data_IF_504372029912
#
_entry.id   IF_504372029912
#
_cell.length_a   1.000
_cell.length_b   1.000
_cell.length_c   1.000
_cell.angle_alpha   90.00
_cell.angle_beta   90.00
_cell.angle_gamma   90.00
#
_symmetry.space_group_name_H-M   'P 1'
#
loop_
_entity.id
_entity.type
_entity.pdbx_description
1 polymer ?
#
# COMPACT_ATOMS: atom_id res chain seq x y z
N UNK A 1 8.39 -13.40 18.58
CA UNK A 1 9.27 -14.41 19.40
C UNK A 1 10.19 -13.50 19.52
N UNK A 2 10.44 -13.53 21.44
CA UNK A 2 10.64 -12.22 22.22
C UNK A 2 12.20 -12.80 23.16
N UNK A 3 12.68 -13.92 22.48
CA UNK A 3 14.00 -14.48 22.73
C UNK A 3 15.39 -14.67 21.79
N UNK A 4 15.99 -14.67 22.41
CA UNK A 4 16.96 -14.51 21.25
C UNK A 4 17.55 -16.67 20.96
N UNK A 5 17.72 -16.41 19.95
CA UNK A 5 17.52 -18.16 19.73
C UNK A 5 18.72 -18.84 19.84
N UNK A 6 19.92 -17.76 20.11
CA UNK A 6 21.52 -18.20 20.33
C UNK A 6 21.78 -18.19 22.22
N UNK A 7 21.13 -17.31 22.85
CA UNK A 7 21.40 -17.31 24.31
C UNK A 7 19.85 -17.36 25.02
N UNK A 8 18.86 -17.37 24.79
CA UNK A 8 17.60 -17.35 25.29
C UNK A 8 17.48 -16.12 25.72
N UNK A 9 18.12 -15.32 25.85
CA UNK A 9 18.07 -14.22 26.59
C UNK A 9 16.63 -12.95 25.83
N UNK A 10 15.63 -12.44 26.49
CA UNK A 10 14.99 -11.66 26.28
C UNK A 10 15.31 -10.42 25.32
N UNK A 11 15.13 -10.52 24.68
CA UNK A 11 14.93 -8.90 23.19
C UNK A 11 14.52 -7.98 23.26
N UNK A 12 12.92 -8.67 24.24
CA UNK A 12 12.39 -7.15 24.67
C UNK A 12 12.82 -6.30 25.38
N UNK A 13 12.75 -4.98 24.68
CA UNK A 13 12.58 -3.79 25.82
C UNK A 13 11.57 -3.30 25.80
N UNK A 14 11.43 -1.95 26.81
CA UNK A 14 9.81 -1.03 27.01
C UNK A 14 10.39 0.28 26.47
N UNK A 15 10.23 0.93 26.10
CA UNK A 15 10.19 2.40 25.64
C UNK A 15 9.67 3.36 26.50
N UNK A 16 10.59 4.54 27.13
CA UNK A 16 9.91 5.43 27.84
C UNK A 16 8.25 5.80 27.62
N UNK A 17 7.44 5.55 26.50
CA UNK A 17 6.43 5.20 26.00
C UNK A 17 5.32 3.97 26.95
N UNK A 18 6.27 3.27 27.07
CA UNK A 18 5.22 1.56 27.56
C UNK A 18 5.30 0.81 26.02
N UNK A 19 5.62 1.44 24.94
CA UNK A 19 5.88 0.70 23.65
C UNK A 19 6.86 -0.66 24.05
N UNK A 20 6.24 -1.67 23.30
CA UNK A 20 8.10 -3.32 23.03
C UNK A 20 8.67 -2.65 22.05
N UNK A 21 9.66 -2.49 22.29
CA UNK A 21 11.06 -2.48 21.55
C UNK A 21 11.80 -3.97 21.00
N UNK A 22 12.44 -3.69 20.10
CA UNK A 22 13.87 -4.88 19.68
C UNK A 22 15.08 -3.88 19.37
N UNK A 23 15.60 -3.47 19.92
CA UNK A 23 16.78 -2.39 19.93
C UNK A 23 17.98 -3.28 19.50
N UNK A 24 18.88 -3.16 18.44
CA UNK A 24 20.19 -3.47 17.84
C UNK A 24 20.53 -2.69 17.19
N UNK A 25 22.05 -3.06 17.13
CA UNK A 25 23.21 -2.40 16.32
C UNK A 25 23.52 -2.68 15.48
N UNK A 26 23.88 -1.83 13.98
CA UNK A 26 23.99 -2.34 12.66
C UNK A 26 25.29 -1.50 12.47
N UNK A 27 26.30 -2.14 12.27
CA UNK A 27 27.24 -1.55 11.78
C UNK A 27 27.94 -2.47 10.18
N UNK A 28 27.68 -1.44 9.24
CA UNK A 28 27.40 -1.79 7.31
C UNK A 28 28.90 -0.21 6.62
N UNK A 29 29.21 -0.46 5.68
CA UNK A 29 29.92 0.09 4.89
C UNK A 29 29.43 1.71 5.57
N UNK A 30 28.29 2.10 5.87
CA UNK A 30 27.51 3.21 5.79
C UNK A 30 27.60 4.03 7.07
N UNK A 31 28.25 2.98 8.08
CA UNK A 31 28.81 3.01 9.79
C UNK A 31 28.11 2.85 10.63
N UNK A 32 28.19 3.01 12.25
CA UNK A 32 27.29 2.36 13.09
C UNK A 32 26.45 2.91 13.13
N UNK A 33 25.04 3.08 13.41
CA UNK A 33 24.07 3.01 13.86
C UNK A 33 23.56 2.18 15.38
N UNK A 34 23.08 2.52 16.25
CA UNK A 34 23.01 2.58 17.42
C UNK A 34 21.43 2.61 17.51
N UNK A 35 20.94 2.03 18.61
CA UNK A 35 19.35 1.81 19.30
C UNK A 35 18.86 1.63 17.88
N UNK A 36 18.99 0.62 16.67
CA UNK A 36 17.61 1.04 16.40
C UNK A 36 16.41 -0.33 16.23
N UNK A 37 15.31 -0.02 16.52
CA UNK A 37 14.29 -0.96 16.74
C UNK A 37 13.79 -1.65 15.76
N UNK A 38 13.96 -2.44 15.53
CA UNK A 38 13.82 -3.74 14.91
C UNK A 38 12.32 -4.56 14.67
N UNK A 39 11.62 -4.08 15.58
CA UNK A 39 10.30 -4.81 15.94
C UNK A 39 9.47 -5.08 15.02
N UNK A 40 9.14 -3.40 14.02
CA UNK A 40 8.22 -3.78 13.19
C UNK A 40 8.80 -4.58 11.86
N UNK A 41 10.22 -4.70 11.42
CA UNK A 41 10.87 -5.64 10.42
C UNK A 41 10.51 -6.88 10.99
N UNK A 42 11.29 -7.20 12.10
CA UNK A 42 10.18 -8.78 12.69
C UNK A 42 9.29 -9.45 12.47
N UNK A 43 8.21 -8.26 12.79
CA UNK A 43 6.50 -8.26 12.33
C UNK A 43 6.54 -8.54 11.54
N UNK A 44 6.92 -8.01 10.45
CA UNK A 44 6.52 -7.65 8.87
C UNK A 44 7.09 -9.57 8.55
N UNK A 45 8.34 -10.17 9.05
CA UNK A 45 8.70 -11.08 8.35
C UNK A 45 8.15 -12.28 8.78
N UNK A 46 7.90 -12.04 9.74
CA UNK A 46 6.82 -13.32 10.87
C UNK A 46 5.30 -13.44 9.71
N UNK A 47 4.50 -12.43 9.62
CA UNK A 47 3.39 -11.87 9.15
C UNK A 47 3.36 -12.26 7.46
N UNK A 48 4.92 -11.78 6.46
CA UNK A 48 4.64 -12.05 5.27
C UNK A 48 5.78 -13.87 5.30
N UNK A 49 5.80 -14.38 6.58
CA UNK A 49 6.32 -15.77 6.58
C UNK A 49 4.99 -16.73 6.62
N UNK A 50 4.14 -15.95 7.45
CA UNK A 50 2.98 -16.52 7.30
C UNK A 50 1.73 -16.52 6.51
N UNK A 51 2.01 -15.61 5.63
CA UNK A 51 0.89 -15.19 4.62
C UNK A 51 1.94 -15.19 3.40
N UNK A 52 2.67 -15.55 2.73
CA UNK A 52 3.60 -15.17 1.47
C UNK A 52 2.82 -14.69 0.65
N UNK A 53 1.62 -15.18 0.21
CA UNK A 53 0.61 -14.15 -1.27
C UNK A 53 0.53 -13.11 -0.77
N UNK A 54 1.01 -12.41 0.60
CA UNK A 54 0.87 -10.93 0.52
C UNK A 54 1.58 -10.30 0.17
N UNK A 55 2.58 -10.57 -0.51
CA UNK A 55 4.00 -9.84 -0.07
C UNK A 55 3.93 -9.03 -1.45
N UNK A 56 3.01 -9.59 -2.48
CA UNK A 56 3.19 -8.81 -3.67
C UNK A 56 2.14 -7.29 -3.02
N UNK A 57 1.33 -8.15 -2.63
CA UNK A 57 0.00 -6.31 -2.28
C UNK A 57 0.93 -5.44 -1.14
N UNK A 58 2.26 -6.32 -0.65
CA UNK A 58 2.46 -4.90 0.54
C UNK A 58 3.49 -4.33 -0.48
N UNK A 59 4.33 -5.08 -1.62
CA UNK A 59 5.07 -4.24 -2.54
C UNK A 59 4.70 -3.32 -2.97
N UNK A 60 3.46 -3.55 -3.88
CA UNK A 60 2.55 -2.73 -4.52
C UNK A 60 1.94 -1.35 -3.40
N UNK A 61 1.64 -1.43 -2.25
CA UNK A 61 1.39 0.08 -1.19
C UNK A 61 2.63 0.67 -1.35
N UNK A 62 3.81 0.38 -1.18
CA UNK A 62 5.19 0.61 -0.98
C UNK A 62 5.70 1.18 -2.21
N UNK A 63 5.18 0.87 -3.24
CA UNK A 63 5.28 1.42 -5.05
C UNK A 63 4.24 2.50 -4.42
N UNK A 64 3.03 2.67 -4.31
CA UNK A 64 2.33 3.36 -4.30
C UNK A 64 2.35 4.71 -3.14
N UNK A 65 3.15 4.68 -2.05
CA UNK A 65 3.78 5.60 -1.20
C UNK A 65 4.86 6.08 -2.03
N UNK A 66 5.40 5.37 -2.50
CA UNK A 66 6.87 6.23 -3.37
C UNK A 66 6.82 6.93 -5.00
N UNK A 67 5.28 6.48 -5.07
CA UNK A 67 4.66 7.18 -6.30
C UNK A 67 5.41 6.49 -7.85
N UNK A 68 5.72 4.89 -7.66
CA UNK A 68 6.64 4.44 -8.68
C UNK A 68 5.17 4.07 -9.29
N UNK A 69 5.13 4.86 -10.29
CA UNK A 69 3.73 4.24 -11.47
C UNK A 69 4.09 2.77 -12.05
N UNK A 70 5.98 2.61 -12.52
CA UNK A 70 5.88 1.87 -13.49
C UNK A 70 6.27 0.59 -12.87
N UNK A 71 6.51 0.74 -11.83
CA UNK A 71 6.17 -0.73 -10.72
C UNK A 71 5.09 -1.44 -10.11
N UNK A 72 4.18 -0.11 -10.24
CA UNK A 72 2.54 -0.29 -9.82
C UNK A 72 1.92 -1.56 -11.48
N UNK A 73 2.31 -0.69 -12.25
CA UNK A 73 1.77 -1.44 -13.81
C UNK A 73 2.83 -2.74 -13.90
N UNK A 74 3.91 -2.71 -13.69
CA UNK A 74 4.58 -4.02 -13.76
C UNK A 74 3.76 -5.32 -12.85
N UNK A 75 3.36 -4.54 -11.78
CA UNK A 75 2.73 -5.97 -10.65
C UNK A 75 1.43 -6.06 -11.33
N UNK A 76 0.88 -5.50 -11.78
CA UNK A 76 -0.50 -5.46 -12.15
C UNK A 76 -0.56 -6.39 -13.28
N UNK A 77 0.60 -6.10 -14.08
CA UNK A 77 0.21 -6.83 -15.86
C UNK A 77 0.74 -8.88 -15.15
N UNK A 78 1.62 -8.62 -14.27
CA UNK A 78 2.04 -10.23 -13.90
C UNK A 78 0.93 -10.71 -13.10
N UNK A 79 0.07 -9.90 -12.37
CA UNK A 79 -0.96 -10.57 -12.00
C UNK A 79 -2.00 -11.17 -13.09
N UNK A 80 -2.28 -10.27 -14.12
CA UNK A 80 -3.06 -10.72 -15.48
C UNK A 80 -1.90 -12.26 -16.04
N UNK A 81 -1.09 -11.89 -16.14
CA UNK A 81 -0.35 -13.34 -17.17
C UNK A 81 -0.32 -14.07 -16.02
N UNK A 82 -0.27 -14.74 -14.68
CA UNK A 82 -0.75 -15.82 -13.64
C UNK A 82 -1.99 -16.14 -14.03
N UNK A 83 -2.79 -15.14 -14.20
CA UNK A 83 -5.03 -15.75 -14.35
C UNK A 83 -5.06 -16.59 -15.60
N UNK A 84 -3.48 -16.37 -16.74
CA UNK A 84 -3.91 -17.22 -17.91
C UNK A 84 -3.02 -18.52 -17.65
N UNK A 85 -2.33 -19.24 -16.88
CA UNK A 85 -1.35 -19.90 -16.42
C UNK A 85 -2.32 -21.00 -15.60
N UNK A 86 -3.20 -20.03 -14.09
CA UNK A 86 -3.61 -20.94 -12.97
C UNK A 86 -5.01 -21.40 -13.45
N UNK A 87 -5.93 -21.79 -14.47
CA UNK A 87 -7.38 -22.26 -14.48
C UNK A 87 -7.28 -23.28 -13.39
N UNK A 88 -6.83 -23.88 -12.92
CA UNK A 88 -6.95 -25.12 -12.14
C UNK A 88 -6.31 -24.98 -10.62
N UNK A 89 -6.32 -23.98 -10.26
CA UNK A 89 -6.09 -23.57 -8.05
C UNK A 89 -6.77 -22.30 -8.21
N UNK A 90 -8.32 -22.64 -7.54
CA UNK A 90 -8.84 -21.90 -6.88
C UNK A 90 -8.64 -21.50 -5.87
N UNK A 91 -7.11 -20.79 -5.63
CA UNK A 91 -6.98 -20.22 -4.42
C UNK A 91 -7.51 -18.52 -4.16
N UNK A 92 -8.00 -18.19 -3.21
CA UNK A 92 -8.93 -16.59 -3.18
C UNK A 92 -7.94 -16.10 -3.74
N UNK A 93 -8.05 -15.19 -4.82
CA UNK A 93 -6.56 -14.77 -5.18
C UNK A 93 -7.60 -13.27 -4.29
N UNK A 94 -6.26 -12.50 -3.78
CA UNK A 94 -6.49 -11.32 -3.22
C UNK A 94 -6.65 -10.26 -4.45
N UNK A 95 -7.77 -9.49 -4.20
CA UNK A 95 -7.78 -8.05 -5.49
C UNK A 95 -6.69 -7.06 -4.85
N UNK A 96 -5.45 -7.02 -5.70
CA UNK A 96 -4.60 -6.51 -5.27
C UNK A 96 -5.35 -4.51 -4.86
N UNK A 97 -5.62 -4.05 -6.17
CA UNK A 97 -6.09 -2.52 -5.79
C UNK A 97 -7.01 -2.53 -4.59
N UNK A 98 -8.02 -3.39 -4.33
CA UNK A 98 -8.65 -3.51 -2.66
C UNK A 98 -7.86 -3.82 -1.37
N UNK A 99 -6.97 -4.39 -1.94
CA UNK A 99 -5.81 -4.86 -0.48
C UNK A 99 -5.86 -3.57 0.56
N UNK A 100 -5.98 -4.19 1.87
CA UNK A 100 -5.53 -3.22 2.99
C UNK A 100 -4.47 -3.93 3.72
N UNK A 101 -3.81 -3.07 4.16
CA UNK A 101 -2.56 -3.88 5.21
C UNK A 101 -2.99 -4.00 6.63
N UNK A 102 -3.28 -5.44 7.04
CA UNK A 102 -3.36 -5.71 8.22
C UNK A 102 -2.49 -5.16 9.09
N UNK A 103 -1.19 -5.27 8.83
CA UNK A 103 -0.28 -4.55 9.30
C UNK A 103 0.33 -3.44 9.59
N UNK A 104 -0.37 -2.55 8.91
CA UNK A 104 0.48 -1.17 7.85
C UNK A 104 -1.34 -0.40 8.29
N UNK A 105 -1.94 -0.30 9.52
CA UNK A 105 -2.89 0.70 9.59
C UNK A 105 -4.25 0.28 8.84
N UNK A 106 -4.10 -0.75 8.30
CA UNK A 106 -5.45 -1.47 7.10
C UNK A 106 -5.44 -0.40 6.37
N UNK A 107 -4.21 0.35 5.69
CA UNK A 107 -4.20 1.44 4.34
C UNK A 107 -3.97 0.27 3.07
N UNK A 108 -4.80 1.31 2.36
CA UNK A 108 -4.88 0.95 1.08
C UNK A 108 -3.99 1.51 -0.05
N UNK A 109 -4.10 0.87 -1.12
CA UNK A 109 -3.15 1.71 -2.18
C UNK A 109 -3.37 3.12 -2.34
N UNK A 110 -4.66 3.23 -2.28
CA UNK A 110 -5.35 4.82 -2.24
C UNK A 110 -5.19 5.81 -1.28
N UNK A 111 -4.80 4.95 -0.06
CA UNK A 111 -4.17 6.17 1.28
C UNK A 111 -2.59 6.12 1.12
N UNK A 112 -2.00 5.13 0.86
CA UNK A 112 -0.26 4.78 0.51
C UNK A 112 -0.18 6.43 -0.23
N UNK A 113 -0.86 5.97 -1.95
CA UNK A 113 -0.61 7.20 -2.74
C UNK A 113 -0.87 8.53 -2.10
N UNK A 114 -1.79 8.83 -1.59
CA UNK A 114 -2.22 9.96 -0.58
C UNK A 114 -0.86 10.74 0.25
N UNK A 115 -0.88 9.43 1.37
CA UNK A 115 0.32 9.75 2.10
C UNK A 115 1.76 10.21 1.26
N UNK A 116 1.98 9.26 0.39
CA UNK A 116 3.32 9.90 -0.63
C UNK A 116 3.25 10.90 -1.64
N UNK A 117 2.33 11.67 -1.19
CA UNK A 117 1.76 12.61 -2.23
C UNK A 117 1.77 12.80 -3.83
N UNK A 118 1.62 11.53 -4.38
CA UNK A 118 1.40 11.02 -5.52
C UNK A 118 0.39 11.58 -6.08
N UNK A 119 0.21 12.75 -6.74
CA UNK A 119 -1.22 13.10 -7.61
C UNK A 119 -1.09 11.98 -9.18
N UNK A 120 0.14 11.18 -9.61
CA UNK A 120 0.08 10.54 -10.83
C UNK A 120 -0.35 8.98 -10.12
N UNK A 121 -0.18 8.37 -9.25
CA UNK A 121 -0.27 7.21 -9.30
C UNK A 121 -1.90 7.06 -8.29
N UNK A 122 -2.31 8.62 -7.61
CA UNK A 122 -3.88 8.40 -7.48
C UNK A 122 -4.44 8.68 -8.67
N UNK A 123 -4.77 9.04 -9.59
CA UNK A 123 -5.20 9.87 -10.12
C UNK A 123 -5.29 8.23 -11.19
N UNK A 124 -4.00 7.05 -11.24
CA UNK A 124 -4.48 5.55 -11.92
C UNK A 124 -4.89 5.02 -11.20
N UNK A 125 -4.66 4.89 -9.75
CA UNK A 125 -5.48 4.17 -9.13
C UNK A 125 -7.03 4.34 -8.98
N UNK A 126 -7.46 5.67 -8.97
CA UNK A 126 -8.97 6.00 -9.32
C UNK A 126 -9.44 5.63 -10.60
N UNK A 127 -8.50 5.87 -11.52
CA UNK A 127 -9.09 5.11 -13.00
C UNK A 127 -9.05 4.09 -13.00
N UNK A 128 -8.57 2.99 -12.58
CA UNK A 128 -8.70 1.41 -12.36
C UNK A 128 -9.44 0.63 -11.38
N UNK A 129 -9.66 1.49 -10.34
CA UNK A 129 -10.40 0.87 -9.39
C UNK A 129 -11.27 1.81 -8.59
N UNK A 130 -11.92 2.43 -9.34
CA UNK A 130 -13.35 3.49 -8.85
C UNK A 130 -14.14 3.69 -9.85
N UNK A 131 -15.41 4.11 -9.00
CA UNK A 131 -16.54 4.26 -10.44
C UNK A 131 -17.14 5.90 -9.79
N UNK A 132 -15.61 6.60 -10.39
CA UNK A 132 -15.14 8.22 -10.56
C UNK A 132 -16.00 8.09 -11.78
N UNK A 133 -16.91 9.15 -12.82
CA UNK A 133 -17.07 9.38 -13.46
C UNK A 133 -15.38 9.63 -14.77
N UNK A 134 -15.69 8.93 -16.11
CA UNK A 134 -14.89 9.11 -16.85
C UNK A 134 -14.39 11.16 -17.25
N UNK A 135 -15.51 11.43 -17.31
CA UNK A 135 -15.77 12.83 -17.81
C UNK A 135 -14.70 14.16 -16.01
N UNK A 136 -14.09 13.35 -15.16
CA UNK A 136 -13.69 14.00 -14.11
C UNK A 136 -12.06 13.81 -14.38
N UNK A 137 -11.57 12.94 -15.07
CA UNK A 137 -10.33 12.88 -15.46
C UNK A 137 -9.77 13.46 -16.00
N UNK A 138 -8.40 13.87 -15.62
CA UNK A 138 -7.61 14.97 -16.97
C UNK A 138 -7.23 14.06 -18.26
N UNK A 139 -7.41 14.52 -19.27
CA UNK A 139 -7.33 14.00 -21.01
C UNK A 139 -5.81 13.02 -20.86
N UNK A 140 -4.83 13.66 -19.99
CA UNK A 140 -3.25 13.16 -19.58
C UNK A 140 -2.94 11.83 -18.99
N UNK A 141 -3.79 11.50 -17.53
CA UNK A 141 -4.17 10.31 -17.22
C UNK A 141 -4.60 9.39 -18.15
N UNK A 142 -5.61 9.59 -19.47
CA UNK A 142 -5.73 8.48 -20.28
C UNK A 142 -4.69 8.28 -21.49
N UNK A 143 -4.32 9.19 -21.85
CA UNK A 143 -2.53 8.80 -22.73
C UNK A 143 -1.70 8.27 -21.44
N UNK A 144 -1.35 8.32 -20.34
CA UNK A 144 -0.48 7.75 -19.31
C UNK A 144 -1.17 6.12 -19.10
N UNK A 145 -2.45 6.23 -19.03
CA UNK A 145 -2.49 4.69 -18.93
C UNK A 145 -2.39 3.85 -20.09
N UNK A 146 -3.05 4.56 -21.55
CA UNK A 146 -2.76 3.99 -23.13
C UNK A 146 -1.47 4.08 -23.09
N UNK A 147 -0.44 4.52 -22.67
CA UNK A 147 1.07 4.78 -22.85
C UNK A 147 1.74 2.99 -21.75
N UNK A 148 1.24 2.79 -20.96
CA UNK A 148 1.56 1.93 -20.32
C UNK A 148 0.48 0.92 -20.49
N UNK A 149 -0.07 0.90 -21.38
CA UNK A 149 -1.01 -0.19 -21.60
C UNK A 149 -1.98 -0.88 -20.56
N UNK A 150 -2.66 0.19 -19.65
CA UNK A 150 -3.74 -0.35 -18.72
C UNK A 150 -4.74 0.11 -19.05
N UNK A 151 -5.72 -0.26 -18.32
CA UNK A 151 -7.06 -0.37 -19.05
C UNK A 151 -8.01 -0.31 -17.71
N UNK A 152 -9.24 0.56 -17.62
CA UNK A 152 -10.04 0.68 -16.55
C UNK A 152 -11.12 -0.73 -16.82
N UNK A 153 -10.97 -1.92 -15.72
CA UNK A 153 -12.18 -2.73 -16.02
C UNK A 153 -13.62 -2.30 -15.83
N UNK A 154 -14.57 -3.00 -15.99
CA UNK A 154 -15.93 -2.96 -15.38
C UNK A 154 -16.11 -2.92 -13.28
N UNK A 155 -15.90 -2.11 -13.32
CA UNK A 155 -16.09 -1.71 -11.69
C UNK A 155 -17.33 -2.17 -11.11
N UNK A 156 -18.82 -2.33 -12.02
CA UNK A 156 -20.25 -2.30 -11.84
C UNK A 156 -20.37 -3.26 -9.98
N UNK A 157 -19.62 -4.47 -10.41
CA UNK A 157 -19.87 -5.19 -9.00
C UNK A 157 -18.55 -5.02 -8.35
N UNK A 158 -18.03 -4.27 -8.38
CA UNK A 158 -16.46 -4.07 -7.37
C UNK A 158 -16.37 -2.57 -6.35
N UNK A 159 -16.09 -3.44 -5.28
CA UNK A 159 -16.32 -1.97 -4.17
C UNK A 159 -14.90 -0.85 -4.80
N UNK A 160 -15.89 0.13 -4.59
CA UNK A 160 -15.42 1.64 -5.23
C UNK A 160 -13.66 1.69 -3.89
N UNK A 161 -12.71 1.72 -4.39
CA UNK A 161 -11.85 2.42 -2.95
C UNK A 161 -11.44 3.15 -2.91
N UNK A 162 -12.50 4.40 -3.02
CA UNK A 162 -12.94 5.46 -2.44
C UNK A 162 -13.27 5.82 -0.70
N UNK A 163 -14.20 4.51 -1.11
CA UNK A 163 -14.78 4.26 0.44
C UNK A 163 -13.97 2.97 1.46
N UNK A 164 -12.62 2.93 1.25
CA UNK A 164 -11.92 2.09 2.14
C UNK A 164 -11.28 2.85 3.18
N UNK A 165 -11.25 2.74 4.50
CA UNK A 165 -10.94 3.43 5.37
C UNK A 165 -10.13 2.45 6.39
N UNK A 166 -9.18 3.44 6.94
CA UNK A 166 -7.99 3.03 7.54
C UNK A 166 -8.13 2.53 9.29
N UNK A 167 -7.16 1.86 9.81
CA UNK A 167 -7.76 1.27 11.06
C UNK A 167 -7.84 2.56 12.01
N UNK A 168 -7.94 4.00 11.92
CA UNK A 168 -8.65 5.09 12.30
C UNK A 168 -9.73 5.41 11.49
N UNK A 169 -10.62 4.69 11.16
CA UNK A 169 -11.70 4.92 10.23
C UNK A 169 -11.55 6.00 9.02
N UNK A 170 -10.59 6.74 8.70
CA UNK A 170 -9.92 7.67 7.79
C UNK A 170 -10.06 7.34 6.28
N UNK A 171 -10.79 7.70 5.84
CA UNK A 171 -10.90 7.48 3.73
C UNK A 171 -9.29 8.54 3.46
N UNK A 172 -9.26 7.89 2.53
CA UNK A 172 -8.28 8.64 1.72
C UNK A 172 -8.40 10.19 1.68
N UNK A 173 -9.33 10.80 1.39
CA UNK A 173 -10.11 11.92 1.34
C UNK A 173 -9.57 12.75 2.56
N UNK A 174 -9.88 12.35 3.70
CA UNK A 174 -9.83 12.78 5.16
C UNK A 174 -8.08 12.71 5.36
N UNK A 175 -7.47 11.97 4.72
CA UNK A 175 -5.64 12.24 4.86
C UNK A 175 -5.60 13.53 3.75
N UNK A 176 -6.00 13.25 2.97
CA UNK A 176 -5.75 14.35 1.52
C UNK A 176 -5.95 15.68 2.45
N UNK A 177 -7.31 16.06 3.12
CA UNK A 177 -7.72 17.42 4.20
C UNK A 177 -6.40 17.33 5.12
N UNK A 178 -6.12 16.18 6.07
CA UNK A 178 -4.90 16.44 6.86
C UNK A 178 -3.30 17.29 6.66
N UNK A 179 -3.35 16.70 5.25
CA UNK A 179 -1.83 16.72 4.79
C UNK A 179 -1.60 18.24 4.49
N UNK A 180 -2.83 18.60 3.55
CA UNK A 180 -2.66 19.90 2.75
C UNK A 180 -1.87 19.50 1.24
N UNK A 181 -1.03 20.43 1.46
CA UNK A 181 0.14 21.00 0.57
C UNK A 181 0.01 20.22 -1.25
N UNK A 182 0.42 19.19 -1.26
CA UNK A 182 -0.20 18.55 -2.94
C UNK A 182 -1.62 18.32 -3.28
N UNK A 183 -2.43 18.43 -2.04
CA UNK A 183 -3.43 17.97 -2.15
C UNK A 183 -4.84 19.06 -1.86
N UNK A 184 -4.19 20.27 -2.04
CA UNK A 184 -5.27 21.45 -1.40
C UNK A 184 -6.01 21.69 -3.10
N UNK A 185 -7.40 21.67 -2.69
CA UNK A 185 -7.84 21.75 -4.10
C UNK A 185 -8.87 20.37 -4.55
N UNK A 186 -8.44 18.93 -3.79
CA UNK A 186 -8.75 18.04 -3.96
C UNK A 186 -9.75 17.57 -2.41
N UNK A 187 -10.24 17.89 -1.44
CA UNK A 187 -11.03 17.44 -0.67
C UNK A 187 -12.19 18.21 -1.51
N UNK A 188 -13.53 17.73 -1.32
CA UNK A 188 -14.67 18.52 -1.08
C UNK A 188 -15.16 18.15 -2.43
N UNK A 189 -14.15 17.69 -3.84
CA UNK A 189 -14.51 17.79 -4.91
C UNK A 189 -14.92 16.40 -5.69
N UNK A 190 -15.17 15.49 -4.78
CA UNK A 190 -15.58 14.26 -5.45
C UNK A 190 -15.12 12.95 -5.67
N UNK A 191 -13.62 13.49 -5.70
CA UNK A 191 -12.49 12.85 -6.49
C UNK A 191 -12.22 11.51 -5.70
N UNK A 192 -11.78 12.27 -4.23
CA UNK A 192 -11.47 10.91 -3.48
C UNK A 192 -12.25 10.34 -2.54
N UNK A 193 -13.14 10.95 -2.27
CA UNK A 193 -14.77 10.37 -1.75
C UNK A 193 -16.01 9.93 -2.89
N UNK A 194 -16.95 9.00 -2.00
CA UNK A 194 -18.02 8.54 -2.84
C UNK A 194 -19.58 9.96 -2.79
#
# INVERSE_FOLDING_TARGET
MTACPACSSNLDTTSSTGAQQVLCNLNNEGGLQEDLDILPLLTEESYLKAYPEERKCRAFLEFCREGDVSAIVDILKDEDEEEDEEEMQKEQKIDILRYQDPIGDMQSGLHAAVLGGSREVTWLLLLLASNLNMQEFPALVFQEAGALDVMREDQADKLDIRSLRDANGRTAEDLAAEMGGVWVGWPGTGRLAI
#
